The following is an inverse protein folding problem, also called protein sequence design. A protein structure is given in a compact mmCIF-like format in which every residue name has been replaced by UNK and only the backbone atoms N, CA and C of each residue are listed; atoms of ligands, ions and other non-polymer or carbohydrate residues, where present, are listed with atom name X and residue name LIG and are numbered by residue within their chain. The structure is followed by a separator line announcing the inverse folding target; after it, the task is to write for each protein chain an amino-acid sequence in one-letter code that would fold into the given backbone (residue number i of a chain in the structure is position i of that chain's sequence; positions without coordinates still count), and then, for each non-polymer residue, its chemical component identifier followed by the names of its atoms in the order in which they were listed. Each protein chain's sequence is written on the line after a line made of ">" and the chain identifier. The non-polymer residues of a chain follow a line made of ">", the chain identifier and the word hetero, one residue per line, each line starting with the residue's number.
data_IF_929906431952
#
_entry.id   IF_929906431952
#
_cell.length_a   1.000
_cell.length_b   1.000
_cell.length_c   1.000
_cell.angle_alpha   90.00
_cell.angle_beta   90.00
_cell.angle_gamma   90.00
#
_symmetry.space_group_name_H-M   'P 1'
#
loop_
_entity.id
_entity.type
_entity.pdbx_description
1 polymer ?
#
# COMPACT_ATOMS: atom_id res chain seq x y z
N UNK A 1 -11.82 16.50 -7.30
CA UNK A 1 -11.06 15.43 -7.11
C UNK A 1 -9.76 15.10 -7.14
N UNK A 2 -9.08 14.97 -5.57
CA UNK A 2 -8.01 14.43 -5.81
C UNK A 2 -7.13 13.41 -5.86
N UNK A 3 -5.95 13.19 -6.25
CA UNK A 3 -5.60 11.85 -6.94
C UNK A 3 -4.37 11.29 -5.33
N UNK A 4 -4.62 10.45 -4.75
CA UNK A 4 -4.12 10.01 -3.51
C UNK A 4 -3.32 8.37 -4.20
N UNK A 5 -2.23 8.53 -3.72
CA UNK A 5 -1.49 7.35 -3.92
C UNK A 5 -1.50 6.64 -2.73
N UNK A 6 -1.93 5.34 -2.71
CA UNK A 6 -1.35 4.61 -1.53
C UNK A 6 -0.94 3.37 -2.02
N UNK A 7 0.13 2.96 -0.64
CA UNK A 7 0.35 1.38 -0.67
C UNK A 7 -0.30 0.71 0.18
N UNK A 8 -0.83 -0.77 -0.31
CA UNK A 8 -1.43 -1.49 0.79
C UNK A 8 -0.30 -3.05 0.48
N UNK A 9 -0.28 -3.38 1.99
CA UNK A 9 0.23 -4.59 2.07
C UNK A 9 0.45 -5.37 3.42
N UNK A 10 0.98 -6.49 3.59
CA UNK A 10 0.72 -7.49 4.63
C UNK A 10 1.42 -8.79 4.67
N UNK A 11 1.76 -9.70 5.57
CA UNK A 11 2.55 -10.92 5.92
C UNK A 11 1.84 -11.95 6.34
N UNK A 12 0.53 -11.43 7.02
CA UNK A 12 -0.39 -12.52 8.04
C UNK A 12 -1.31 -13.05 7.01
N UNK A 13 -2.06 -14.46 7.51
CA UNK A 13 -3.04 -14.62 7.12
C UNK A 13 -3.68 -15.11 5.77
N UNK A 14 -4.32 -14.89 5.20
CA UNK A 14 -4.68 -14.68 3.54
C UNK A 14 -4.06 -13.88 2.73
N UNK A 15 -3.04 -13.55 2.41
CA UNK A 15 -2.81 -11.73 1.93
C UNK A 15 -3.06 -11.64 0.35
N UNK A 16 -3.20 -12.73 -0.22
CA UNK A 16 -3.83 -12.14 -1.58
C UNK A 16 -5.35 -11.94 -1.16
N UNK A 17 -6.16 -12.22 -0.21
CA UNK A 17 -7.95 -11.82 0.08
C UNK A 17 -7.59 -11.11 1.00
N UNK A 18 -6.55 -10.58 1.93
CA UNK A 18 -6.56 -9.35 2.36
C UNK A 18 -6.62 -7.77 1.50
N UNK A 19 -5.53 -8.27 0.45
CA UNK A 19 -5.23 -6.96 -0.64
C UNK A 19 -6.56 -6.95 -1.39
N UNK A 20 -7.61 -7.71 -1.90
CA UNK A 20 -8.35 -7.75 -2.26
C UNK A 20 -9.59 -7.23 -1.32
N UNK A 21 -9.91 -7.74 -0.35
CA UNK A 21 -10.82 -6.98 0.43
C UNK A 21 -10.40 -5.52 0.91
N UNK A 22 -9.14 -5.18 0.88
CA UNK A 22 -8.32 -3.60 1.56
C UNK A 22 -9.11 -2.94 0.26
N UNK A 23 -8.86 -3.39 -0.82
CA UNK A 23 -8.98 -2.75 -2.49
C UNK A 23 -10.38 -2.23 -2.57
N UNK A 24 -11.42 -3.17 -2.10
CA UNK A 24 -12.75 -3.34 -2.12
C UNK A 24 -13.48 -2.31 -1.35
N UNK A 25 -12.69 -2.35 -0.24
CA UNK A 25 -13.21 -0.93 1.11
C UNK A 25 -12.48 0.15 0.56
N UNK A 26 -11.38 0.37 0.23
CA UNK A 26 -11.19 1.27 -0.29
C UNK A 26 -11.95 2.20 -1.44
N UNK A 27 -12.20 1.25 -2.44
CA UNK A 27 -13.43 1.63 -3.36
C UNK A 27 -14.86 2.04 -2.85
N UNK A 28 -15.20 1.82 -1.52
CA UNK A 28 -16.38 1.98 -1.41
C UNK A 28 -16.27 3.29 -0.29
N UNK A 29 -14.85 3.34 0.16
CA UNK A 29 -15.02 4.44 1.20
C UNK A 29 -13.94 5.59 1.26
N UNK A 30 -12.99 5.62 0.14
CA UNK A 30 -12.10 6.68 0.01
C UNK A 30 -12.47 6.82 -1.32
N UNK A 31 -12.33 6.04 -2.43
CA UNK A 31 -12.71 6.78 -3.85
C UNK A 31 -12.39 5.84 -4.56
N UNK A 32 -12.49 6.06 -5.59
CA UNK A 32 -12.88 5.07 -7.38
C UNK A 32 -11.27 4.77 -7.83
N UNK A 33 -10.33 3.67 -7.65
CA UNK A 33 -9.03 3.19 -8.27
C UNK A 33 -9.27 3.25 -9.71
N UNK A 34 -8.06 4.02 -9.53
CA UNK A 34 -7.69 4.69 -11.13
C UNK A 34 -7.05 3.58 -11.72
N UNK A 35 -6.04 3.13 -10.91
CA UNK A 35 -5.20 2.55 -11.39
C UNK A 35 -4.57 1.29 -10.09
N UNK A 36 -3.77 0.26 -10.40
CA UNK A 36 -3.15 -0.40 -9.70
C UNK A 36 -2.05 -1.49 -9.58
N UNK A 37 -1.20 -1.68 -9.24
CA UNK A 37 0.29 -2.21 -9.66
C UNK A 37 -0.06 -3.66 -9.48
N UNK A 38 1.04 -4.51 -10.00
CA UNK A 38 0.92 -5.86 -10.13
C UNK A 38 0.91 -6.35 -8.17
N UNK A 39 0.18 -7.26 -7.59
CA UNK A 39 0.85 -8.04 -6.19
C UNK A 39 2.87 -8.10 -6.35
N UNK A 40 3.56 -7.22 -5.68
CA UNK A 40 4.83 -7.72 -5.25
C UNK A 40 4.99 -8.45 -3.87
N UNK A 41 6.03 -9.98 -3.87
CA UNK A 41 6.29 -10.23 -2.69
C UNK A 41 7.83 -9.85 -2.57
N UNK A 42 7.69 -9.56 -1.01
CA UNK A 42 8.67 -8.89 -0.89
C UNK A 42 9.02 -9.56 0.44
N UNK A 43 11.04 -9.33 0.62
CA UNK A 43 11.27 -10.38 2.35
C UNK A 43 11.18 -8.99 3.14
N UNK A 44 10.65 -9.01 4.56
CA UNK A 44 10.39 -8.39 5.26
C UNK A 44 11.87 -7.48 5.61
N UNK A 45 11.19 -5.81 5.83
CA UNK A 45 12.16 -5.06 5.29
C UNK A 45 12.55 -4.71 6.97
N UNK A 46 13.97 -4.27 7.85
CA UNK A 46 14.39 -3.96 9.24
C UNK A 46 14.06 -4.97 9.83
N UNK A 47 14.14 -4.54 10.96
CA UNK A 47 14.37 -5.88 12.46
C UNK A 47 12.68 -6.01 12.59
N UNK A 48 12.66 -6.70 12.81
CA UNK A 48 11.05 -7.76 13.51
C UNK A 48 11.32 -8.49 14.74
N UNK A 49 10.61 -8.48 15.68
CA UNK A 49 9.87 -9.02 17.28
C UNK A 49 9.64 -10.72 16.57
N UNK A 50 10.28 -11.32 16.89
CA UNK A 50 10.39 -12.87 16.57
C UNK A 50 10.16 -13.24 18.43
N UNK A 51 8.61 -13.63 18.43
CA UNK A 51 8.15 -14.37 19.70
C UNK A 51 8.80 -15.65 19.57
N UNK A 52 9.51 -16.04 20.50
CA UNK A 52 10.31 -17.56 21.37
C UNK A 52 11.04 -18.06 20.09
N UNK A 53 12.11 -17.63 19.48
CA UNK A 53 13.17 -18.11 18.75
C UNK A 53 12.79 -18.66 17.08
N UNK A 54 13.81 -18.16 16.69
CA UNK A 54 13.84 -18.38 14.63
C UNK A 54 12.52 -18.70 14.06
N UNK A 55 11.64 -18.44 14.11
CA UNK A 55 10.23 -17.83 13.26
C UNK A 55 10.94 -17.30 12.20
N UNK A 56 10.78 -17.53 10.99
CA UNK A 56 11.47 -17.23 9.88
C UNK A 56 10.23 -15.69 9.25
N UNK A 57 10.41 -14.47 10.02
CA UNK A 57 8.96 -13.39 9.32
C UNK A 57 8.69 -13.55 7.61
N UNK A 58 7.46 -14.17 7.62
CA UNK A 58 6.81 -14.64 6.21
C UNK A 58 7.07 -13.16 5.26
N UNK A 59 7.18 -13.13 4.06
CA UNK A 59 7.14 -12.44 3.24
C UNK A 59 6.03 -11.74 3.11
N UNK A 60 6.21 -10.01 2.88
CA UNK A 60 5.27 -8.95 2.46
C UNK A 60 5.07 -9.37 0.98
N UNK A 61 3.30 -9.17 0.70
CA UNK A 61 2.31 -8.94 -0.31
C UNK A 61 2.55 -7.47 -0.25
N UNK A 62 2.65 -6.63 -1.52
CA UNK A 62 2.92 -5.12 -1.15
C UNK A 62 1.78 -4.81 -2.93
N UNK A 63 1.13 -3.89 -2.80
CA UNK A 63 0.89 -3.20 -3.59
C UNK A 63 -0.12 -1.79 -3.95
N UNK A 64 1.14 -1.42 -5.24
CA UNK A 64 0.11 0.14 -5.05
C UNK A 64 -1.30 0.54 -6.11
N UNK A 65 -1.61 1.71 -5.57
CA UNK A 65 -2.78 1.88 -5.58
C UNK A 65 -3.07 3.61 -6.59
N UNK A 66 -3.42 3.92 -7.63
CA UNK A 66 -3.59 5.14 -7.60
C UNK A 66 -5.43 5.48 -7.59
N UNK A 67 -5.66 6.27 -6.27
CA UNK A 67 -7.27 6.58 -6.03
C UNK A 67 -7.73 7.68 -6.43
N UNK A 68 -8.88 8.15 -6.85
CA UNK A 68 -9.46 9.63 -6.92
C UNK A 68 -10.62 9.50 -5.63
N UNK A 69 -10.65 10.73 -5.48
CA UNK A 69 -11.26 10.96 -4.12
C UNK A 69 -11.69 12.21 -3.65
N UNK A 70 -12.90 12.07 -3.31
CA UNK A 70 -13.27 13.50 -2.81
C UNK A 70 -12.90 13.92 -1.30
N UNK A 71 -12.22 12.91 -0.63
CA UNK A 71 -11.84 13.43 0.73
C UNK A 71 -10.38 14.23 1.06
N UNK A 72 -10.39 14.75 1.90
CA UNK A 72 -8.92 15.54 2.25
C UNK A 72 -8.01 14.31 2.92
N UNK A 73 -6.35 14.88 2.97
CA UNK A 73 -5.79 13.30 2.91
C UNK A 73 -5.94 12.96 4.50
N UNK A 74 -6.34 14.16 5.37
CA UNK A 74 -6.62 13.18 6.88
C UNK A 74 -8.37 12.51 6.90
N UNK A 75 -8.86 13.05 6.19
CA UNK A 75 -10.05 12.10 5.51
C UNK A 75 -9.62 10.42 5.51
N UNK A 76 -9.54 10.36 4.39
CA UNK A 76 -8.51 9.60 3.83
C UNK A 76 -7.79 8.35 4.73
N UNK A 77 -6.74 9.14 5.29
CA UNK A 77 -6.17 8.41 6.72
C UNK A 77 -7.27 7.49 7.27
N UNK A 78 -8.10 8.67 7.99
CA UNK A 78 -9.02 8.00 9.12
C UNK A 78 -9.42 6.70 8.00
N UNK A 79 -9.73 7.14 7.42
CA UNK A 79 -10.50 6.03 6.56
C UNK A 79 -9.63 4.43 6.34
N UNK A 80 -8.24 4.94 5.81
CA UNK A 80 -7.71 3.78 5.60
C UNK A 80 -7.05 3.23 7.02
N UNK A 81 -7.02 3.52 8.14
CA UNK A 81 -6.75 3.13 9.38
C UNK A 81 -8.02 2.04 10.36
N UNK A 82 -9.67 2.77 9.40
CA UNK A 82 -10.43 2.13 10.40
C UNK A 82 -10.51 1.01 9.10
N UNK A 83 -10.53 0.65 7.88
CA UNK A 83 -10.14 -0.18 6.74
C UNK A 83 -9.02 -1.54 7.34
N UNK A 84 -7.98 -0.92 7.85
CA UNK A 84 -6.72 -2.17 8.42
C UNK A 84 -7.69 -2.43 10.11
N UNK A 85 -8.17 -1.64 10.77
CA UNK A 85 -8.93 -2.49 12.30
C UNK A 85 -10.19 -3.42 11.36
N UNK A 86 -10.62 -3.15 10.58
CA UNK A 86 -11.66 -3.87 10.20
C UNK A 86 -11.35 -5.43 9.35
N UNK A 87 -10.09 -5.49 9.24
CA UNK A 87 -9.19 -6.43 8.48
C UNK A 87 -8.54 -6.84 9.22
N UNK A 88 -8.38 -6.87 10.42
CA UNK A 88 -7.97 -7.30 12.00
C UNK A 88 -6.74 -6.91 12.35
N UNK A 89 -6.13 -5.82 11.92
CA UNK A 89 -5.27 -5.14 12.21
C UNK A 89 -5.18 -4.58 14.06
N UNK A 90 -4.54 -5.26 14.82
CA UNK A 90 -4.37 -5.06 16.08
C UNK A 90 -3.81 -4.09 16.46
N UNK A 91 -3.98 -2.55 16.70
CA UNK A 91 -2.72 -1.78 17.34
C UNK A 91 -2.59 -2.17 19.07
N UNK A 92 -1.43 -2.29 19.04
CA UNK A 92 -0.68 -2.18 20.57
C UNK A 92 -0.77 -0.37 20.83
N UNK A 93 -2.02 -1.14 22.10
CA UNK A 93 -2.49 0.16 23.05
C UNK A 93 -1.06 0.80 23.68
N UNK A 94 -1.16 2.34 23.36
CA UNK A 94 -0.13 3.09 23.35
C UNK A 94 0.06 2.95 25.11
N UNK A 95 0.68 1.67 25.62
CA UNK A 95 1.78 1.16 26.40
C UNK A 95 2.84 1.29 26.67
N UNK A 96 3.57 2.60 27.48
CA UNK A 96 4.95 2.42 27.86
C UNK A 96 5.18 3.22 26.38
N UNK A 97 5.94 4.37 27.12
CA UNK A 97 7.27 5.19 26.86
C UNK A 97 8.45 4.28 27.18
N UNK A 98 9.27 4.15 25.77
CA UNK A 98 10.20 3.68 26.30
C UNK A 98 11.03 3.64 24.52
N UNK A 99 11.25 4.83 24.37
CA UNK A 99 11.87 5.72 22.89
C UNK A 99 13.78 5.41 23.49
N UNK A 100 14.09 4.17 23.19
CA UNK A 100 15.33 4.14 23.18
C UNK A 100 15.93 4.64 22.05
N UNK A 101 16.53 5.87 21.69
CA UNK A 101 17.03 6.08 20.45
C UNK A 101 17.72 5.28 19.92
N UNK A 102 17.04 4.00 18.25
CA UNK A 102 17.96 2.75 17.71
C UNK A 102 16.82 2.24 17.71
N UNK A 103 16.55 1.36 16.12
CA UNK A 103 15.86 0.69 15.75
C UNK A 103 14.62 0.73 15.80
N UNK A 104 13.94 1.20 14.71
CA UNK A 104 12.09 0.63 15.26
C UNK A 104 12.29 -1.01 15.48
N UNK A 105 11.58 -1.10 16.24
CA UNK A 105 10.88 -2.67 15.79
C UNK A 105 9.65 -2.94 15.45
N UNK A 106 9.80 -3.47 13.74
CA UNK A 106 8.63 -3.67 12.98
C UNK A 106 7.48 -4.97 13.16
N UNK A 107 6.53 -4.66 13.59
CA UNK A 107 5.68 -6.27 13.33
C UNK A 107 4.78 -6.73 12.57
N UNK A 108 4.71 -8.08 12.62
CA UNK A 108 4.11 -8.28 11.67
C UNK A 108 2.33 -8.23 11.62
N UNK A 109 1.74 -8.52 10.20
CA UNK A 109 0.35 -7.27 10.16
C UNK A 109 -0.18 -8.23 8.93
N UNK A 110 -1.83 -8.12 9.53
CA UNK A 110 -2.65 -8.63 8.38
C UNK A 110 -2.72 -7.88 7.07
N UNK A 111 -2.85 -6.57 7.44
CA UNK A 111 -2.63 -5.31 6.79
C UNK A 111 -2.32 -4.28 6.88
N UNK A 112 -1.81 -2.97 5.86
CA UNK A 112 -0.92 -1.92 6.24
C UNK A 112 -1.90 -1.04 5.32
N UNK A 113 -1.91 0.07 5.16
CA UNK A 113 -2.78 0.90 4.19
C UNK A 113 -1.61 2.12 4.42
N UNK A 114 -0.63 2.21 3.46
CA UNK A 114 -0.17 3.37 3.76
C UNK A 114 -0.33 4.65 2.63
N UNK A 115 -0.91 6.05 3.26
CA UNK A 115 -0.42 7.27 2.38
C UNK A 115 0.49 7.45 1.76
N UNK A 116 0.86 7.72 0.31
CA UNK A 116 1.97 7.79 -0.09
C UNK A 116 2.20 9.13 -0.51
N UNK A 117 1.40 9.84 -1.38
CA UNK A 117 0.82 10.75 -2.55
C UNK A 117 -0.40 11.75 -2.21
N UNK A 118 -0.34 12.56 -2.23
CA UNK A 118 -1.77 13.33 -1.79
C UNK A 118 -1.55 14.13 -2.93
N UNK A 119 -2.53 14.44 -4.27
CA UNK A 119 -1.89 15.70 -5.37
C UNK A 119 -0.17 15.77 -5.55
N UNK A 120 0.04 17.05 -5.45
CA UNK A 120 1.70 17.49 -5.17
C UNK A 120 1.56 18.25 -3.85
N UNK A 121 0.56 17.89 -2.76
CA UNK A 121 0.71 18.47 -1.54
C UNK A 121 1.56 18.18 -0.58
N UNK A 122 2.60 18.68 0.42
CA UNK A 122 3.06 18.80 1.16
C UNK A 122 2.77 18.83 2.87
N UNK A 123 2.29 17.86 3.36
CA UNK A 123 1.76 17.96 4.36
C UNK A 123 2.47 17.26 6.06
N UNK A 124 2.53 18.38 6.84
CA UNK A 124 3.48 17.89 8.06
C UNK A 124 2.93 18.06 9.23
N UNK A 125 1.75 17.19 9.71
CA UNK A 125 1.03 17.39 10.98
C UNK A 125 1.77 15.84 11.65
N UNK A 126 1.06 16.22 12.81
CA UNK A 126 1.78 15.14 14.25
C UNK A 126 1.18 14.01 13.83
N UNK A 127 -0.13 13.39 13.08
CA UNK A 127 -1.02 12.46 12.77
C UNK A 127 -0.19 12.08 11.31
N UNK A 128 -0.15 13.09 10.20
CA UNK A 128 -0.20 12.49 8.62
C UNK A 128 1.75 13.49 8.47
N UNK A 129 2.19 12.61 7.61
CA UNK A 129 3.11 13.38 6.86
C UNK A 129 3.02 12.77 5.43
N UNK A 130 3.17 13.95 4.49
CA UNK A 130 2.93 13.58 2.82
C UNK A 130 4.43 14.49 2.31
N UNK A 131 4.55 13.85 1.18
CA UNK A 131 5.01 12.26 0.53
C UNK A 131 5.62 11.65 2.14
N UNK A 132 5.48 10.45 1.80
CA UNK A 132 5.23 9.86 2.76
C UNK A 132 6.95 9.11 3.05
N UNK A 133 7.65 9.73 4.80
CA UNK A 133 8.90 10.24 4.79
C UNK A 133 10.09 9.71 4.11
N UNK A 134 9.32 7.80 4.67
CA UNK A 134 10.60 6.81 4.01
C UNK A 134 10.29 6.39 2.64
N UNK A 135 9.75 6.66 1.74
CA UNK A 135 9.13 5.83 0.68
C UNK A 135 10.24 5.97 -0.22
N UNK A 136 11.51 6.77 -0.47
CA UNK A 136 12.12 6.95 -1.22
C UNK A 136 13.27 6.05 -1.16
N UNK A 137 13.57 5.50 0.02
CA UNK A 137 14.23 4.75 1.22
C UNK A 137 14.06 3.11 0.34
N UNK A 138 12.96 3.04 0.33
CA UNK A 138 11.96 1.36 -0.11
C UNK A 138 11.32 0.97 -1.11
N UNK A 139 12.34 0.15 -1.84
CA UNK A 139 12.37 -0.59 -2.95
C UNK A 139 10.84 -1.15 -3.20
N UNK A 140 10.45 -1.85 -2.05
CA UNK A 140 9.04 -2.03 -1.94
C UNK A 140 7.52 -1.38 -2.54
N UNK A 141 8.57 -0.03 -2.11
CA UNK A 141 7.50 0.92 -2.14
C UNK A 141 7.13 1.70 -3.56
N UNK A 142 8.53 1.55 -3.78
CA UNK A 142 8.80 2.40 -5.20
C UNK A 142 8.94 1.82 -6.53
N UNK A 143 8.72 0.05 -6.15
CA UNK A 143 8.55 -0.99 -7.72
C UNK A 143 7.29 -0.55 -7.94
N UNK A 144 6.08 -0.85 -7.04
CA UNK A 144 4.86 -0.81 -7.34
C UNK A 144 4.46 0.14 -7.65
N UNK A 145 4.80 1.70 -7.32
CA UNK A 145 4.27 2.75 -7.53
C UNK A 145 5.09 3.29 -9.09
N UNK A 146 6.34 2.80 -9.44
CA UNK A 146 6.73 2.89 -10.95
C UNK A 146 6.04 2.11 -12.32
N UNK A 147 5.57 1.48 -11.41
CA UNK A 147 4.49 0.69 -12.62
C UNK A 147 3.51 1.28 -13.32
N UNK A 148 2.92 2.57 -12.22
CA UNK A 148 1.24 2.71 -12.05
C UNK A 148 1.60 4.31 -12.30
N UNK A 149 2.55 5.11 -11.81
CA UNK A 149 3.05 6.39 -11.98
C UNK A 149 4.64 7.52 -12.03
N UNK A 150 5.30 6.42 -12.94
CA UNK A 150 6.59 6.39 -13.40
C UNK A 150 7.10 8.16 -13.53
N UNK A 151 6.39 8.48 -13.87
CA UNK A 151 6.67 9.99 -14.00
C UNK A 151 6.52 11.23 -13.53
N UNK A 152 5.79 10.86 -12.05
CA UNK A 152 5.16 11.48 -11.05
C UNK A 152 6.27 12.26 -10.65
N UNK A 153 6.46 13.59 -10.07
CA UNK A 153 8.12 14.15 -9.53
C UNK A 153 7.39 14.25 -7.77
N UNK A 154 8.44 13.45 -7.24
CA UNK A 154 8.63 13.70 -6.13
C UNK A 154 8.24 15.33 -5.42
N UNK A 155 7.07 16.08 -5.22
CA UNK A 155 7.36 17.72 -4.86
C UNK A 155 8.20 17.63 -3.75
N UNK A 156 8.81 17.01 -3.13
CA UNK A 156 9.97 18.13 -1.96
C UNK A 156 11.53 17.60 -2.59
N UNK A 157 11.53 15.91 -3.32
CA UNK A 157 12.77 15.48 -4.16
C UNK A 157 13.20 16.03 -5.15
N UNK A 158 11.91 17.06 -6.15
CA UNK A 158 12.48 17.17 -7.37
C UNK A 158 13.03 16.05 -8.48
N UNK A 159 12.33 14.85 -8.23
CA UNK A 159 12.61 13.41 -8.84
C UNK A 159 11.84 12.93 -9.07
N UNK A 160 11.56 12.08 -10.08
CA UNK A 160 10.81 11.05 -10.62
C UNK A 160 10.83 10.06 -9.69
N UNK A 161 9.80 8.78 -9.69
CA UNK A 161 9.52 7.93 -9.44
C UNK A 161 10.09 7.09 -10.03
N UNK A 162 10.09 7.16 -11.03
CA UNK A 162 11.30 6.34 -11.77
C UNK A 162 12.71 6.74 -11.92
N UNK A 163 12.95 8.00 -11.25
CA UNK A 163 14.48 7.80 -11.18
C UNK A 163 14.79 7.62 -9.72
N UNK A 164 13.72 7.84 -8.57
CA UNK A 164 14.13 7.35 -7.34
C UNK A 164 14.44 5.97 -7.15
N UNK A 165 13.60 5.16 -7.81
CA UNK A 165 13.62 3.68 -8.23
C UNK A 165 15.28 3.54 -8.89
N UNK A 166 15.78 3.95 -9.91
CA UNK A 166 17.57 3.82 -10.20
C UNK A 166 18.45 4.13 -8.93
N UNK A 167 17.98 5.08 -7.67
CA UNK A 167 18.76 5.31 -6.70
C UNK A 167 19.63 4.08 -6.02
N UNK A 168 20.55 3.48 -5.50
CA UNK A 168 20.81 2.75 -5.19
C UNK A 168 20.51 2.95 -3.43
N UNK A 169 19.91 2.07 -2.94
CA UNK A 169 19.44 2.32 -1.70
C UNK A 169 20.22 2.92 -0.31
N UNK A 170 19.93 4.28 -0.23
CA UNK A 170 20.63 5.06 0.74
C UNK A 170 20.26 4.73 1.84
N UNK A 171 21.61 4.08 2.92
CA UNK A 171 21.41 3.47 4.18
C UNK A 171 21.17 2.34 4.57
N UNK A 172 21.10 1.14 3.96
CA UNK A 172 21.82 0.07 4.21
C UNK A 172 22.52 -0.71 3.80
N UNK A 173 24.31 -0.53 4.71
CA UNK A 173 24.82 -1.39 4.11
C UNK A 173 24.40 -3.02 4.68
N UNK A 174 24.70 -3.56 3.90
CA UNK A 174 24.66 -5.35 3.75
C UNK A 174 22.97 -5.78 3.85
N UNK A 175 22.12 -5.56 2.94
CA UNK A 175 20.71 -6.47 2.35
C UNK A 175 20.71 -6.33 1.14
N UNK A 176 21.20 -7.28 0.35
CA UNK A 176 20.36 -7.16 -1.11
C UNK A 176 18.83 -7.61 -0.91
N UNK A 177 18.24 -7.03 -1.03
CA UNK A 177 16.38 -7.21 -1.00
C UNK A 177 16.46 -8.28 -2.83
N UNK A 178 16.08 -9.21 -2.45
CA UNK A 178 15.73 -10.06 -3.69
C UNK A 178 14.38 -9.44 -3.78
N UNK A 179 13.65 -8.87 -4.85
CA UNK A 179 12.38 -8.38 -5.08
C UNK A 179 11.67 -9.70 -5.98
N UNK A 180 11.39 -10.82 -5.62
CA UNK A 180 11.13 -11.48 -6.34
C UNK A 180 9.57 -11.30 -7.10
N UNK A 181 9.75 -11.15 -8.32
CA UNK A 181 8.27 -10.69 -9.25
C UNK A 181 7.70 -11.86 -9.06
N UNK A 182 6.39 -12.33 -8.81
CA UNK A 182 5.69 -12.93 -8.93
C UNK A 182 4.46 -13.17 -10.47
N UNK A 183 5.22 -13.81 -11.09
CA UNK A 183 5.09 -13.71 -12.34
C UNK A 183 3.75 -14.84 -12.86
N UNK A 184 2.36 -14.69 -12.24
CA UNK A 184 1.20 -14.84 -12.55
C UNK A 184 0.30 -13.81 -12.41
N UNK A 185 -0.11 -13.33 -13.99
CA UNK A 185 -0.98 -12.51 -14.08
C UNK A 185 -2.09 -12.72 -13.34
N UNK A 186 -2.94 -12.31 -12.54
CA UNK A 186 -4.15 -12.39 -12.38
C UNK A 186 -5.22 -11.80 -13.77
N UNK A 187 -4.87 -12.43 -14.45
CA UNK A 187 -6.19 -12.57 -15.79
C UNK A 187 -7.19 -13.17 -15.06
N UNK A 188 -8.55 -13.00 -15.05
CA UNK A 188 -9.42 -12.98 -15.01
C UNK A 188 -10.00 -12.08 -14.01
N UNK A 189 -10.33 -10.73 -13.83
CA UNK A 189 -11.89 -9.69 -14.15
C UNK A 189 -12.03 -9.22 -15.31
N UNK A 190 -12.28 -9.94 -15.96
CA UNK A 190 -13.66 -9.60 -17.09
C UNK A 190 -14.61 -9.96 -16.66
N UNK A 191 -15.13 -8.73 -16.64
CA UNK A 191 -17.11 -8.36 -16.21
C UNK A 191 -17.65 -8.98 -17.08
N UNK A 192 -18.15 -9.95 -16.97
CA UNK A 192 -19.46 -10.27 -17.80
C UNK A 192 -20.35 -10.02 -17.71
N UNK A 193 -20.55 -8.58 -17.75
CA UNK A 193 -21.32 -7.60 -18.12
C UNK A 193 -22.65 -8.02 -18.88
N UNK A 194 -22.80 -9.00 -19.40
CA UNK A 194 -24.14 -8.97 -20.27
C UNK A 194 -25.43 -8.07 -20.09
N UNK A 195 -25.77 -7.55 -21.13
CA UNK A 195 -26.81 -6.54 -21.07
C UNK A 195 -28.07 -7.60 -20.69
N UNK A 196 -29.32 -7.13 -20.06
CA UNK A 196 -30.46 -7.58 -19.95
C UNK A 196 -30.96 -7.98 -21.78
N UNK A 197 -31.66 -9.17 -21.93
CA UNK A 197 -32.25 -9.19 -23.24
C UNK A 197 -33.61 -8.54 -23.27
N UNK A 198 -34.20 -7.76 -23.36
CA UNK A 198 -35.30 -7.08 -23.68
C UNK A 198 -36.36 -7.92 -24.08
N UNK A 199 -37.08 -9.01 -23.45
CA UNK A 199 -38.54 -9.80 -23.58
C UNK A 199 -39.07 -9.15 -24.29
N UNK A 200 -39.65 -8.71 -25.72
CA UNK A 200 -41.02 -8.13 -26.24
C UNK A 200 -41.79 -9.03 -25.66
N UNK A 201 -43.43 -8.58 -24.93
CA UNK A 201 -44.37 -9.63 -25.09
C UNK A 201 -44.90 -9.41 -25.80
N UNK A 202 -45.43 -9.99 -27.11
CA UNK A 202 -46.57 -10.00 -28.20
C UNK A 202 -47.55 -10.52 -27.35
N UNK A 203 -48.73 -9.60 -27.38
CA UNK A 203 -50.08 -9.89 -27.19
C UNK A 203 -50.85 -9.92 -28.33
N UNK A 204 -51.87 -11.23 -27.67
CA UNK A 204 -52.81 -11.48 -28.49
C UNK A 204 -53.83 -11.61 -27.54
#
# INVERSE_FOLDING_TARGET
>A
MHRLALLIGGNQGDRRLLIQQATEQIRQRIGSVVAFSRIYETEPWGTFETEGGESKVKNFLNQALLVATPLTAHEALREALDIEIRLGRQRPQASSCGATLGSRIYHSRPIDIDLIFFDNDVISTPDLVIPHPRMHLRRFVLEPLAEIMPDYVHPVLNKTVRDLLKEPPQGVLGLQAGVERSETPVDDMETSMEPPTSSVCKSV
#
